data_IF_350899171236
#
_entry.id   IF_350899171236
#
_cell.length_a   1.000
_cell.length_b   1.000
_cell.length_c   1.000
_cell.angle_alpha   90.00
_cell.angle_beta   90.00
_cell.angle_gamma   90.00
#
_symmetry.space_group_name_H-M   'P 1'
#
loop_
_entity.id
_entity.type
_entity.pdbx_description
1 polymer ?
#
# COMPACT_ATOMS: atom_id res chain seq x y z
N UNK A 1 -15.46 4.80 37.78
CA UNK A 1 -14.30 4.36 37.61
C UNK A 1 -13.77 3.62 37.57
N UNK A 2 -14.70 2.29 37.17
CA UNK A 2 -13.80 0.97 36.51
C UNK A 2 -13.90 1.51 34.78
N UNK A 3 -14.76 1.91 34.40
CA UNK A 3 -15.16 1.99 32.94
C UNK A 3 -13.91 2.87 32.35
N UNK A 4 -13.49 3.89 33.36
CA UNK A 4 -12.35 4.76 32.77
C UNK A 4 -11.01 4.03 33.13
N UNK A 5 -10.84 3.12 33.95
CA UNK A 5 -9.84 2.18 33.58
C UNK A 5 -9.64 1.18 32.62
N UNK A 6 -10.72 0.27 32.48
CA UNK A 6 -10.68 -0.45 31.15
C UNK A 6 -10.04 0.37 29.85
N UNK A 7 -10.80 1.21 29.45
CA UNK A 7 -10.77 2.44 28.22
C UNK A 7 -9.03 2.48 28.09
N UNK A 8 -8.47 2.77 29.59
CA UNK A 8 -7.13 3.67 29.62
C UNK A 8 -6.31 1.96 29.33
N UNK A 9 -6.89 1.13 29.78
CA UNK A 9 -5.91 -0.30 29.21
C UNK A 9 -6.14 -0.60 27.91
N UNK A 10 -7.61 -0.70 27.43
CA UNK A 10 -7.64 -0.89 26.20
C UNK A 10 -6.75 -0.37 24.90
N UNK A 11 -6.86 1.24 25.44
CA UNK A 11 -5.86 2.22 24.62
C UNK A 11 -3.93 1.76 24.78
N UNK A 12 -3.97 1.56 25.69
CA UNK A 12 -2.61 0.92 26.59
C UNK A 12 -2.34 -0.03 25.31
N UNK A 13 -2.93 -1.00 25.10
CA UNK A 13 -2.98 -2.51 24.40
C UNK A 13 -2.74 -1.93 22.90
N UNK A 14 -3.51 -1.24 22.30
CA UNK A 14 -3.99 -0.68 20.93
C UNK A 14 -2.24 0.09 20.47
N UNK A 15 -1.72 0.72 21.76
CA UNK A 15 -0.86 1.55 20.82
C UNK A 15 0.12 0.41 21.51
N UNK A 16 0.43 -0.07 22.33
CA UNK A 16 1.55 -1.82 22.32
C UNK A 16 1.41 -2.58 21.19
N UNK A 17 0.32 -2.77 20.24
CA UNK A 17 0.57 -3.48 19.55
C UNK A 17 0.93 -2.93 18.17
N UNK A 18 0.66 -1.61 17.87
CA UNK A 18 1.36 -0.57 17.06
C UNK A 18 2.63 -0.63 16.53
N UNK A 19 3.39 -0.78 17.98
CA UNK A 19 5.05 -1.55 17.54
C UNK A 19 5.41 -2.89 17.79
N UNK A 20 4.27 -3.30 17.50
CA UNK A 20 4.32 -5.15 17.08
C UNK A 20 4.57 -5.01 15.31
N UNK A 21 5.49 -5.86 14.89
CA UNK A 21 5.27 -6.25 13.71
C UNK A 21 3.84 -6.50 13.04
N UNK A 22 3.85 -5.96 12.43
CA UNK A 22 2.59 -6.16 11.75
C UNK A 22 2.52 -6.87 10.01
N UNK A 23 1.38 -7.12 9.46
CA UNK A 23 1.52 -7.84 8.17
C UNK A 23 1.90 -7.29 7.23
N UNK A 24 2.55 -8.07 6.14
CA UNK A 24 3.25 -7.53 5.06
C UNK A 24 2.16 -6.53 3.99
N UNK A 25 0.66 -6.88 4.07
CA UNK A 25 -0.06 -6.28 2.97
C UNK A 25 -0.54 -4.73 4.14
N UNK A 26 -0.02 -4.39 5.34
CA UNK A 26 -0.42 -3.64 6.18
C UNK A 26 -1.57 -3.72 6.94
N UNK A 27 -1.95 -3.10 7.91
CA UNK A 27 -2.89 -3.05 8.80
C UNK A 27 -4.58 -3.25 8.42
N UNK A 28 -5.01 -3.76 8.63
CA UNK A 28 -6.40 -4.24 8.47
C UNK A 28 -7.00 -2.94 8.23
N UNK A 29 -7.37 -2.37 9.89
CA UNK A 29 -7.91 -1.15 9.47
C UNK A 29 -7.75 -0.32 8.96
N UNK A 30 -6.84 -0.08 8.60
CA UNK A 30 -6.37 0.92 7.83
C UNK A 30 -6.86 1.02 6.14
N UNK A 31 -6.06 -0.36 5.73
CA UNK A 31 -6.88 -1.14 4.44
C UNK A 31 -8.14 -0.85 4.03
N UNK A 32 -9.20 -1.04 5.03
CA UNK A 32 -11.02 -0.95 4.97
C UNK A 32 -10.96 0.45 4.97
N UNK A 33 -10.38 1.06 5.62
CA UNK A 33 -11.15 2.76 5.56
C UNK A 33 -10.24 2.98 4.02
N UNK A 34 -9.20 2.98 3.86
CA UNK A 34 -8.68 3.21 2.37
C UNK A 34 -9.44 2.55 1.28
N UNK A 35 -10.07 1.52 1.38
CA UNK A 35 -11.37 0.93 0.54
C UNK A 35 -12.59 2.12 0.33
N UNK A 36 -12.84 1.88 1.18
CA UNK A 36 -14.00 2.95 1.74
C UNK A 36 -13.50 4.18 0.84
N UNK A 37 -12.36 5.42 0.71
CA UNK A 37 -11.83 6.29 0.41
C UNK A 37 -11.92 6.64 -1.15
N UNK A 38 -11.25 5.12 -1.84
CA UNK A 38 -11.02 4.64 -2.94
C UNK A 38 -12.29 4.68 -3.43
N UNK A 39 -12.95 3.46 -3.18
CA UNK A 39 -14.55 3.29 -3.71
C UNK A 39 -15.54 4.32 -3.94
N UNK A 40 -15.39 5.45 -2.90
CA UNK A 40 -16.18 6.47 -3.36
C UNK A 40 -15.57 7.43 -4.13
N UNK A 41 -14.31 7.37 -4.30
CA UNK A 41 -13.69 8.34 -5.30
C UNK A 41 -13.77 8.23 -6.77
N UNK A 42 -13.58 6.56 -6.63
CA UNK A 42 -13.51 5.88 -8.50
C UNK A 42 -15.06 5.57 -8.80
N UNK A 43 -16.25 5.58 -7.83
CA UNK A 43 -17.33 5.12 -8.18
C UNK A 43 -17.70 3.40 -8.15
N UNK A 44 -16.24 2.56 -7.81
CA UNK A 44 -16.69 1.52 -7.88
C UNK A 44 -16.03 0.64 -6.45
N UNK A 45 -16.57 -0.35 -7.06
CA UNK A 45 -16.08 -1.32 -5.46
C UNK A 45 -14.80 -1.41 -5.31
N UNK A 46 -14.27 -1.38 -4.62
CA UNK A 46 -12.30 -1.68 -3.93
C UNK A 46 -12.59 -2.48 -2.52
N UNK A 47 -12.24 -3.62 -2.81
CA UNK A 47 -11.80 -4.33 -1.60
C UNK A 47 -10.71 -4.35 -0.94
N UNK A 48 -10.89 -4.63 0.30
CA UNK A 48 -9.28 -4.35 1.33
C UNK A 48 -8.76 -5.53 1.02
N UNK A 49 -8.79 -6.32 0.54
CA UNK A 49 -8.13 -8.01 0.37
C UNK A 49 -7.30 -7.64 -0.57
N UNK A 50 -7.99 -6.72 -1.74
CA UNK A 50 -7.08 -6.58 -3.03
C UNK A 50 -6.28 -5.46 -2.97
N UNK A 51 -5.99 -4.72 -1.56
CA UNK A 51 -5.19 -3.35 -1.04
C UNK A 51 -3.91 -4.19 -0.30
N UNK A 52 -2.78 -3.57 -0.83
CA UNK A 52 -1.70 -3.47 0.19
C UNK A 52 -1.02 -2.03 0.06
N UNK A 53 -0.91 -1.63 1.57
CA UNK A 53 -0.09 -0.68 1.99
C UNK A 53 1.22 -0.59 1.61
N UNK A 54 2.01 0.34 0.65
CA UNK A 54 3.14 0.77 0.45
C UNK A 54 3.63 1.84 1.34
N UNK A 55 4.53 2.20 1.58
CA UNK A 55 5.99 2.91 1.83
C UNK A 55 6.02 4.11 0.70
N UNK A 56 5.17 4.74 0.02
CA UNK A 56 4.85 5.29 -1.05
C UNK A 56 4.71 4.76 -3.03
N UNK A 57 4.41 5.65 -3.45
CA UNK A 57 4.57 5.44 -4.58
C UNK A 57 5.69 4.67 -5.54
N UNK A 58 7.08 5.29 -5.16
CA UNK A 58 8.19 4.80 -5.54
C UNK A 58 7.98 2.99 -5.14
N UNK A 59 7.81 2.79 -3.90
CA UNK A 59 7.86 1.56 -3.65
C UNK A 59 6.38 1.02 -4.11
N UNK A 60 5.51 1.25 -4.35
CA UNK A 60 3.80 1.11 -5.51
C UNK A 60 4.66 0.19 -6.45
N UNK A 61 5.27 1.49 -7.32
CA UNK A 61 6.10 0.86 -8.29
C UNK A 61 7.28 -0.11 -8.43
N UNK A 62 7.99 -0.18 -7.50
CA UNK A 62 8.49 -1.33 -7.88
C UNK A 62 8.15 -2.74 -7.44
N UNK A 63 7.08 -2.97 -6.69
CA UNK A 63 6.53 -4.15 -6.14
C UNK A 63 5.90 -4.48 -7.28
N UNK A 64 5.25 -3.34 -8.34
CA UNK A 64 4.19 -3.65 -9.44
C UNK A 64 5.03 -4.22 -10.54
N UNK A 65 6.32 -3.60 -10.82
CA UNK A 65 7.50 -3.98 -12.01
C UNK A 65 7.66 -5.40 -11.22
N UNK A 66 8.26 -5.93 -10.27
CA UNK A 66 8.61 -6.87 -9.73
C UNK A 66 7.67 -8.50 -9.93
N UNK A 67 6.59 -7.81 -9.64
CA UNK A 67 5.42 -8.85 -10.02
C UNK A 67 4.54 -9.08 -11.27
N UNK A 68 4.48 -8.20 -12.01
CA UNK A 68 3.78 -7.79 -13.33
C UNK A 68 4.62 -7.68 -14.54
N UNK A 69 5.99 -7.79 -14.73
CA UNK A 69 6.75 -7.43 -15.59
C UNK A 69 7.47 -8.73 -15.62
N UNK A 70 6.88 -9.20 -17.20
CA UNK A 70 7.64 -10.52 -18.14
C UNK A 70 8.99 -9.98 -18.37
N UNK A 71 9.84 -10.93 -18.24
CA UNK A 71 11.42 -11.09 -18.62
C UNK A 71 11.18 -10.55 -20.43
N UNK A 72 11.86 -9.30 -20.52
CA UNK A 72 11.97 -8.56 -22.32
C UNK A 72 10.79 -7.79 -22.45
N UNK A 73 10.10 -7.64 -20.99
CA UNK A 73 8.42 -6.61 -21.40
C UNK A 73 8.91 -5.32 -21.50
N UNK A 74 8.17 -4.81 -22.31
CA UNK A 74 7.97 -3.07 -22.94
C UNK A 74 7.21 -2.39 -22.24
N UNK A 75 7.44 -1.45 -21.69
CA UNK A 75 7.00 0.00 -20.81
C UNK A 75 6.15 0.79 -21.53
N UNK A 76 5.22 1.02 -21.47
CA UNK A 76 4.56 2.66 -22.41
C UNK A 76 4.85 3.35 -21.66
N UNK A 77 5.15 4.70 -21.95
CA UNK A 77 5.22 5.94 -20.83
C UNK A 77 4.62 7.36 -21.51
N UNK A 78 4.51 8.17 -21.16
CA UNK A 78 4.05 9.18 -21.78
C UNK A 78 5.38 10.12 -21.89
N UNK A 79 5.53 10.86 -23.11
CA UNK A 79 6.64 12.01 -23.46
C UNK A 79 7.26 12.72 -22.60
N UNK A 80 6.32 13.20 -21.62
CA UNK A 80 6.86 13.87 -20.38
C UNK A 80 6.34 12.85 -19.31
N UNK A 81 7.51 11.94 -18.26
CA UNK A 81 6.95 11.22 -17.67
C UNK A 81 7.82 11.46 -16.22
N UNK A 82 7.17 10.75 -14.85
CA UNK A 82 8.01 10.79 -13.93
C UNK A 82 9.26 10.31 -13.70
N UNK A 83 10.57 11.07 -13.45
CA UNK A 83 11.77 10.46 -13.71
C UNK A 83 11.84 9.78 -13.08
N UNK A 84 11.48 9.54 -11.35
CA UNK A 84 11.90 8.18 -10.81
C UNK A 84 11.27 6.99 -11.23
N UNK A 85 10.41 7.01 -12.04
CA UNK A 85 9.73 6.27 -12.81
C UNK A 85 10.99 5.46 -13.67
N UNK A 86 11.47 6.15 -14.76
CA UNK A 86 12.86 5.58 -15.56
C UNK A 86 13.48 5.20 -15.55
N UNK A 87 14.22 5.42 -14.10
CA UNK A 87 15.49 5.00 -13.55
C UNK A 87 14.94 3.82 -12.88
N UNK A 88 13.66 3.12 -12.28
CA UNK A 88 13.28 2.51 -12.01
C UNK A 88 13.08 1.17 -13.21
N UNK A 89 12.69 1.97 -14.02
CA UNK A 89 12.36 0.98 -15.48
C UNK A 89 14.15 0.30 -16.06
N UNK A 90 14.85 0.85 -15.76
CA UNK A 90 16.46 0.42 -16.28
C UNK A 90 17.10 -0.23 -15.13
N UNK A 91 16.26 -0.50 -14.15
CA UNK A 91 16.73 -1.66 -13.17
C UNK A 91 16.42 -3.22 -13.91
N UNK A 92 15.19 -3.24 -14.99
CA UNK A 92 14.72 -4.11 -15.90
C UNK A 92 15.35 -4.68 -16.92
N UNK A 93 15.81 -6.15 -17.32
CA UNK A 93 16.12 -6.24 -18.74
C UNK A 93 14.83 -6.28 -19.25
N UNK A 94 14.93 -5.08 -20.19
CA UNK A 94 13.82 -4.28 -21.30
C UNK A 94 14.40 -4.52 -22.56
N UNK A 95 13.87 -4.62 -23.76
CA UNK A 95 14.13 -4.89 -25.39
C UNK A 95 14.55 -3.49 -25.71
#
# INVERSE_FOLDING_TARGET
MAEVALARRKKRREILLSFQYGITAGLWECRDELAKFLSKRYGSSVLRQQLILTCGATHGLQTLLNTVLSPNGIIFVEEVTYMIAIDAFKQFPLM
#
